data_IF_806737302796
#
_entry.id   IF_806737302796
#
_cell.length_a   1.000
_cell.length_b   1.000
_cell.length_c   1.000
_cell.angle_alpha   90.00
_cell.angle_beta   90.00
_cell.angle_gamma   90.00
#
_symmetry.space_group_name_H-M   'P 1'
#
loop_
_entity.id
_entity.type
_entity.pdbx_description
1 polymer ?
#
# COMPACT_ATOMS: atom_id res chain seq x y z
N UNK A 1 10.49 -10.02 12.81
CA UNK A 1 9.57 -9.72 12.68
C UNK A 1 9.04 -9.02 13.82
N UNK A 2 9.07 -9.21 15.31
CA UNK A 2 9.00 -8.49 16.10
C UNK A 2 9.22 -7.27 16.14
N UNK A 3 10.52 -6.52 15.60
CA UNK A 3 10.81 -5.51 15.24
C UNK A 3 10.05 -4.43 14.35
N UNK A 4 9.46 -5.22 13.64
CA UNK A 4 8.50 -4.50 12.46
C UNK A 4 6.86 -4.31 13.10
N UNK A 5 6.38 -5.33 13.87
CA UNK A 5 5.17 -5.08 14.32
C UNK A 5 5.51 -3.85 15.14
N UNK A 6 6.37 -4.23 16.33
CA UNK A 6 6.57 -2.87 17.47
C UNK A 6 6.81 -1.91 16.97
N UNK A 7 7.13 -1.46 15.42
CA UNK A 7 7.33 -0.08 14.75
C UNK A 7 5.51 0.39 13.75
N UNK A 8 4.93 -1.05 13.77
CA UNK A 8 3.44 -0.42 13.37
C UNK A 8 2.65 0.42 13.76
N UNK A 9 2.21 1.56 12.71
CA UNK A 9 1.30 2.66 13.83
C UNK A 9 0.49 2.40 14.34
N UNK A 10 0.41 2.73 15.51
CA UNK A 10 -0.95 2.19 16.37
C UNK A 10 -2.16 3.16 17.16
N UNK A 11 -2.38 4.27 16.32
CA UNK A 11 -3.29 4.89 16.51
C UNK A 11 -4.61 4.30 15.39
N UNK A 12 -5.94 5.35 14.94
CA UNK A 12 -6.91 4.83 14.87
C UNK A 12 -6.94 5.35 13.14
N UNK A 13 -7.40 4.77 12.49
CA UNK A 13 -7.27 4.80 10.79
C UNK A 13 -8.04 6.39 10.82
N UNK A 14 -9.07 6.58 11.60
CA UNK A 14 -9.39 8.13 11.51
C UNK A 14 -8.42 9.25 11.80
N UNK A 15 -7.43 9.01 12.74
CA UNK A 15 -6.02 9.70 13.15
C UNK A 15 -5.07 9.53 11.94
N UNK A 16 -5.13 8.35 11.67
CA UNK A 16 -3.95 8.51 10.37
C UNK A 16 -3.96 9.11 8.67
N UNK A 17 -5.69 8.98 8.71
CA UNK A 17 -6.05 10.06 7.53
C UNK A 17 -5.57 11.33 7.92
N UNK A 18 -5.81 12.15 9.01
CA UNK A 18 -5.40 13.66 9.62
C UNK A 18 -3.91 13.98 9.35
N UNK A 19 -2.88 12.73 9.60
CA UNK A 19 -1.60 12.71 9.41
C UNK A 19 -1.27 12.87 8.20
N UNK A 20 -2.05 11.96 7.08
CA UNK A 20 -1.62 12.34 5.79
C UNK A 20 -1.94 13.36 4.92
N UNK A 21 -3.35 13.68 5.69
CA UNK A 21 -3.59 16.16 5.59
C UNK A 21 -2.61 16.49 5.87
N UNK A 22 -2.02 16.32 6.86
CA UNK A 22 -0.98 17.05 7.45
C UNK A 22 0.46 17.01 7.00
N UNK A 23 0.71 15.88 6.48
CA UNK A 23 1.83 15.62 5.80
C UNK A 23 1.73 16.04 4.29
N UNK A 24 0.56 16.13 3.27
CA UNK A 24 0.06 16.47 1.88
C UNK A 24 0.78 18.40 2.09
N UNK A 25 -0.39 18.64 3.35
CA UNK A 25 0.19 20.29 3.75
C UNK A 25 0.79 20.67 3.80
N UNK A 26 1.80 20.58 4.92
CA UNK A 26 3.26 20.56 4.91
C UNK A 26 4.28 19.88 3.97
N UNK A 27 4.08 19.56 2.74
CA UNK A 27 4.84 19.47 1.49
C UNK A 27 6.12 18.03 2.13
N UNK A 28 5.51 17.75 3.18
CA UNK A 28 6.64 16.70 3.44
C UNK A 28 6.59 15.29 2.64
N UNK A 29 7.81 15.00 2.34
CA UNK A 29 7.98 13.54 2.06
C UNK A 29 7.22 12.12 3.03
N UNK A 30 6.90 11.47 2.38
CA UNK A 30 6.24 10.29 3.49
C UNK A 30 5.96 9.06 2.44
N UNK A 31 6.58 7.98 3.03
CA UNK A 31 6.40 6.76 2.08
C UNK A 31 5.83 5.99 3.15
N UNK A 32 4.35 5.00 2.74
CA UNK A 32 3.70 3.92 3.28
C UNK A 32 4.25 3.15 2.39
N UNK A 33 4.32 2.09 3.70
CA UNK A 33 4.10 0.45 3.58
C UNK A 33 3.12 0.18 4.33
N UNK A 34 2.25 -0.99 3.49
CA UNK A 34 1.48 -1.39 4.00
C UNK A 34 1.37 -3.06 4.80
N UNK A 35 1.70 -3.26 5.61
CA UNK A 35 2.56 -4.31 6.41
C UNK A 35 1.68 -5.28 6.45
N UNK A 36 1.83 -6.48 5.50
CA UNK A 36 0.78 -7.38 5.74
C UNK A 36 1.76 -8.60 6.44
N UNK A 37 1.16 -10.29 6.13
CA UNK A 37 2.34 -11.23 6.39
C UNK A 37 3.64 -11.23 5.55
N UNK A 38 2.59 -11.23 4.15
CA UNK A 38 3.83 -11.18 2.72
C UNK A 38 4.74 -10.22 3.09
N UNK A 39 4.59 -8.95 3.15
CA UNK A 39 5.44 -8.02 3.55
C UNK A 39 6.50 -8.44 4.17
N UNK A 40 5.81 -9.25 5.68
CA UNK A 40 6.90 -9.35 6.68
C UNK A 40 7.95 -10.86 6.19
N UNK A 41 7.50 -11.71 5.58
CA UNK A 41 8.16 -12.68 5.30
C UNK A 41 8.57 -12.44 3.99
N UNK A 42 8.61 -11.80 3.31
CA UNK A 42 9.56 -11.09 2.50
C UNK A 42 10.69 -10.41 2.55
N UNK A 43 10.65 -9.32 3.79
CA UNK A 43 11.30 -8.81 3.95
C UNK A 43 12.52 -9.69 5.28
N UNK A 44 12.27 -10.44 5.28
CA UNK A 44 13.50 -11.39 5.80
C UNK A 44 14.54 -11.83 4.61
N UNK A 45 14.22 -12.21 3.54
CA UNK A 45 14.80 -12.63 1.96
C UNK A 45 15.68 -10.79 0.94
N UNK A 46 15.01 -9.84 1.74
CA UNK A 46 14.77 -8.83 0.35
C UNK A 46 15.70 -7.59 1.72
N UNK A 47 16.64 -7.37 1.00
CA UNK A 47 17.55 -6.32 2.30
C UNK A 47 16.75 -5.01 1.16
N UNK A 48 16.49 -4.87 0.34
CA UNK A 48 15.42 -3.66 -0.25
C UNK A 48 14.60 -2.96 0.66
N UNK A 49 13.28 -3.74 0.79
CA UNK A 49 12.62 -3.90 1.52
C UNK A 49 12.72 -3.72 3.07
N UNK A 50 13.65 -4.70 3.33
CA UNK A 50 14.10 -4.13 5.06
C UNK A 50 14.61 -2.82 4.94
N UNK A 51 15.06 -2.19 4.28
CA UNK A 51 16.14 -0.90 4.48
C UNK A 51 14.99 0.04 3.87
N UNK A 52 14.06 -0.25 3.73
CA UNK A 52 12.86 0.87 3.09
C UNK A 52 12.07 0.86 4.77
N UNK A 53 12.04 -0.37 5.50
CA UNK A 53 11.27 -0.51 6.37
C UNK A 53 11.49 -0.02 7.76
N UNK A 54 12.83 0.14 7.27
CA UNK A 54 13.69 1.01 8.69
C UNK A 54 14.13 2.33 8.06
N UNK A 55 13.75 2.85 7.42
CA UNK A 55 13.95 4.66 6.55
C UNK A 55 13.24 5.54 7.34
N UNK A 56 13.32 6.67 8.21
CA UNK A 56 12.70 7.61 8.96
C UNK A 56 11.09 8.20 8.13
N UNK A 57 11.64 8.28 6.93
CA UNK A 57 10.63 9.01 6.07
C UNK A 57 9.46 7.69 6.20
N UNK A 58 9.49 6.53 6.33
CA UNK A 58 8.73 5.49 6.42
C UNK A 58 7.50 5.31 7.62
N UNK A 59 6.35 5.32 7.40
CA UNK A 59 5.50 4.77 7.91
C UNK A 59 5.00 3.54 7.46
N UNK A 60 4.49 2.57 8.91
CA UNK A 60 4.43 1.01 8.41
C UNK A 60 2.71 1.10 8.89
N UNK A 61 1.93 0.43 8.10
CA UNK A 61 0.42 0.37 8.73
C UNK A 61 0.10 -0.98 8.18
N UNK A 62 -0.75 -1.24 9.48
CA UNK A 62 -1.21 -3.05 9.65
C UNK A 62 -2.13 -2.92 8.62
N UNK A 63 -1.92 -3.55 7.56
CA UNK A 63 -2.91 -4.31 6.28
C UNK A 63 -3.31 -5.65 6.74
N UNK A 64 -3.07 -6.17 7.09
CA UNK A 64 -3.57 -7.46 7.40
C UNK A 64 -4.17 -8.37 8.82
N UNK A 65 -5.18 -8.60 9.05
CA UNK A 65 -5.77 -9.20 10.02
C UNK A 65 -4.93 -9.98 10.99
N UNK A 66 -4.06 -10.74 10.39
CA UNK A 66 -2.98 -11.30 10.79
C UNK A 66 -1.74 -10.59 11.71
N UNK A 67 -1.86 -9.43 10.96
CA UNK A 67 -0.37 -8.49 11.78
C UNK A 67 -1.14 -8.16 12.93
N UNK A 68 -2.25 -8.02 12.92
CA UNK A 68 -3.26 -7.36 13.93
C UNK A 68 -3.27 -8.21 15.00
N UNK A 69 -3.80 -9.56 14.90
CA UNK A 69 -3.52 -10.37 16.06
C UNK A 69 -2.17 -10.52 16.59
N UNK A 70 -1.25 -10.92 15.56
CA UNK A 70 0.27 -10.64 15.92
C UNK A 70 0.71 -9.86 17.11
N UNK A 71 0.68 -8.98 16.56
CA UNK A 71 0.93 -7.68 17.30
C UNK A 71 0.48 -7.53 18.95
N UNK A 72 -0.53 -8.21 19.08
CA UNK A 72 -1.04 -8.64 20.63
C UNK A 72 -0.24 -9.58 21.05
N UNK A 73 0.27 -10.66 20.13
CA UNK A 73 0.57 -12.00 20.77
C UNK A 73 2.31 -11.56 21.30
N UNK A 74 2.99 -10.16 20.43
CA UNK A 74 4.14 -9.83 20.89
C UNK A 74 4.20 -8.74 21.92
N UNK A 75 2.63 -8.34 22.48
CA UNK A 75 2.81 -7.45 23.49
C UNK A 75 2.87 -5.70 22.98
N UNK A 76 2.43 -5.35 21.80
CA UNK A 76 2.76 -4.49 20.99
C UNK A 76 1.39 -4.24 20.13
N UNK A 77 0.32 -3.66 20.80
CA UNK A 77 -1.08 -4.19 19.94
C UNK A 77 -1.33 -3.21 19.36
N UNK A 78 -1.82 -3.09 17.74
CA UNK A 78 -2.16 -2.19 17.20
C UNK A 78 -4.22 -2.45 17.01
N UNK A 79 -3.94 -0.87 17.01
CA UNK A 79 -5.95 -0.50 17.62
C UNK A 79 -6.63 -1.04 16.34
N UNK A 80 -6.51 -1.15 15.15
CA UNK A 80 -7.30 -1.78 13.67
C UNK A 80 -6.13 -1.87 12.74
N UNK A 81 -6.62 -2.18 11.37
CA UNK A 81 -6.44 -2.58 10.37
C UNK A 81 -6.44 -1.51 9.57
N UNK A 82 -5.90 -0.91 8.88
CA UNK A 82 -5.73 0.20 7.82
C UNK A 82 -5.12 -0.60 6.49
N UNK A 83 -6.21 -0.50 5.62
CA UNK A 83 -5.84 -1.41 4.03
C UNK A 83 -5.13 -0.52 2.89
N UNK A 84 -4.62 -0.81 2.16
CA UNK A 84 -4.05 -0.21 0.84
C UNK A 84 -4.78 0.22 0.29
N UNK A 85 -6.14 0.29 0.09
CA UNK A 85 -7.32 0.52 -0.48
C UNK A 85 -7.90 1.64 0.37
N UNK A 86 -7.56 1.55 1.25
CA UNK A 86 -8.65 2.71 2.03
C UNK A 86 -7.73 3.63 2.31
N UNK A 87 -6.38 3.72 2.61
CA UNK A 87 -5.25 4.50 2.17
C UNK A 87 -5.62 5.05 1.00
N UNK A 88 -5.46 4.55 -0.20
CA UNK A 88 -5.72 4.96 -1.96
C UNK A 88 -6.99 5.83 -1.74
N UNK A 89 -8.33 5.60 -1.16
CA UNK A 89 -9.52 5.91 -1.30
C UNK A 89 -9.56 7.22 -0.70
N UNK A 90 -8.54 7.51 0.51
CA UNK A 90 -9.08 8.92 1.01
C UNK A 90 -7.30 9.97 0.77
N UNK A 91 -6.48 9.28 0.22
CA UNK A 91 -5.55 9.85 -0.84
C UNK A 91 -6.36 10.39 -2.26
N UNK A 92 -7.34 9.57 -2.64
CA UNK A 92 -8.08 10.41 -3.91
C UNK A 92 -8.81 11.50 -3.18
N UNK A 93 -9.49 11.43 -2.36
CA UNK A 93 -10.17 12.20 -1.44
C UNK A 93 -9.32 13.30 -1.02
N UNK A 94 -8.73 13.23 -0.89
CA UNK A 94 -7.49 14.33 -0.19
C UNK A 94 -7.13 15.29 -1.22
N UNK A 95 -6.77 14.47 -2.56
CA UNK A 95 -6.56 15.05 -3.24
C UNK A 95 -7.50 15.73 -4.72
N UNK A 96 -8.70 15.58 -4.22
CA UNK A 96 -9.79 16.35 -4.71
C UNK A 96 -10.18 17.29 -4.12
N UNK A 97 -9.95 17.38 -2.62
CA UNK A 97 -10.33 18.43 -1.89
C UNK A 97 -9.83 19.44 -2.43
N UNK A 98 -8.20 19.17 -2.11
CA UNK A 98 -7.04 19.98 -1.83
C UNK A 98 -6.32 20.34 -3.27
N UNK A 99 -6.55 19.71 -4.47
CA UNK A 99 -6.07 20.03 -5.54
C UNK A 99 -4.83 19.14 -5.43
N UNK A 100 -4.26 18.27 -5.14
CA UNK A 100 -3.21 17.74 -5.05
C UNK A 100 -2.78 16.92 -6.33
N UNK A 101 -1.45 17.35 -7.05
CA UNK A 101 -1.46 16.22 -7.91
C UNK A 101 -1.11 14.42 -7.78
N UNK A 102 -1.60 13.42 -8.77
CA UNK A 102 -1.65 12.62 -8.59
C UNK A 102 -0.93 11.68 -9.99
N UNK A 103 -0.21 10.61 -9.47
CA UNK A 103 0.36 9.87 -10.44
C UNK A 103 0.10 8.62 -10.07
N UNK A 104 -0.34 7.62 -10.95
CA UNK A 104 -0.54 6.12 -10.80
C UNK A 104 0.99 5.53 -11.35
N UNK A 105 1.02 4.17 -10.81
CA UNK A 105 2.05 3.43 -11.65
C UNK A 105 1.75 2.05 -11.53
N UNK A 106 1.73 1.16 -12.05
CA UNK A 106 1.44 -0.45 -11.84
C UNK A 106 0.20 -0.48 -12.82
N UNK A 107 -0.39 -1.75 -11.78
CA UNK A 107 -1.47 -2.74 -12.83
C UNK A 107 -1.17 -2.94 -13.92
N UNK A 108 -2.41 -3.74 -14.88
CA UNK A 108 -2.33 -3.44 -16.09
C UNK A 108 -2.91 -2.54 -17.59
N UNK A 109 -2.84 -2.63 -18.44
CA UNK A 109 -3.18 -1.50 -18.85
C UNK A 109 -4.48 -0.79 -18.94
N UNK A 110 -5.27 -1.90 -19.19
CA UNK A 110 -6.89 -1.71 -18.98
C UNK A 110 -6.91 -1.49 -17.56
N UNK A 111 -6.50 -1.86 -16.28
CA UNK A 111 -6.63 -1.73 -15.07
C UNK A 111 -6.74 0.02 -14.90
N UNK A 112 -5.55 0.57 -15.25
CA UNK A 112 -5.10 1.37 -14.71
C UNK A 112 -5.64 3.03 -15.73
N UNK A 113 -5.82 2.71 -16.97
CA UNK A 113 -6.64 3.24 -17.64
C UNK A 113 -8.26 3.37 -17.28
N UNK A 114 -8.71 2.50 -17.22
CA UNK A 114 -10.16 2.29 -16.52
C UNK A 114 -9.80 3.53 -15.16
N UNK A 115 -9.27 3.15 -14.42
CA UNK A 115 -8.54 3.71 -12.94
C UNK A 115 -8.97 5.17 -13.52
N UNK A 116 -8.08 5.42 -14.15
CA UNK A 116 -7.92 7.13 -14.67
C UNK A 116 -9.07 7.96 -15.20
N UNK A 117 -10.15 6.92 -15.78
CA UNK A 117 -11.24 7.34 -16.59
C UNK A 117 -12.08 7.52 -15.68
N UNK A 118 -12.18 6.39 -14.35
CA UNK A 118 -13.29 6.97 -13.19
C UNK A 118 -12.81 8.06 -12.40
N UNK A 119 -11.17 8.44 -11.85
CA UNK A 119 -10.43 9.74 -11.45
C UNK A 119 -11.32 10.48 -11.70
N UNK A 120 -10.92 10.97 -13.48
CA UNK A 120 -11.91 12.00 -13.88
C UNK A 120 -13.41 12.45 -13.71
N UNK A 121 -13.86 11.23 -14.13
CA UNK A 121 -15.41 11.53 -13.49
C UNK A 121 -15.57 11.57 -11.80
N UNK A 122 -15.64 11.34 -11.27
CA UNK A 122 -15.71 11.04 -9.51
C UNK A 122 -14.33 12.04 -8.81
N UNK A 123 -13.47 12.28 -9.44
CA UNK A 123 -12.31 13.39 -8.42
C UNK A 123 -12.05 14.46 -9.77
N UNK A 124 -12.66 15.08 -9.84
CA UNK A 124 -12.54 15.99 -11.21
C UNK A 124 -11.94 17.29 -10.74
N UNK A 125 -11.14 17.05 -9.53
CA UNK A 125 -10.05 18.24 -9.25
C UNK A 125 -8.98 18.00 -8.91
N UNK A 126 -8.54 16.88 -8.96
CA UNK A 126 -7.18 15.82 -8.96
C UNK A 126 -6.37 16.64 -9.77
N UNK A 127 -5.50 16.97 -9.73
CA UNK A 127 -4.20 17.53 -11.27
C UNK A 127 -3.69 16.10 -11.32
N UNK A 128 -4.43 15.44 -12.10
CA UNK A 128 -3.96 14.06 -13.25
C UNK A 128 -2.41 14.25 -14.02
N UNK A 129 -1.06 14.16 -12.77
CA UNK A 129 0.35 14.32 -13.74
C UNK A 129 0.53 13.33 -14.81
N UNK A 130 -0.05 11.94 -14.97
CA UNK A 130 0.14 10.86 -15.82
C UNK A 130 -0.27 9.51 -15.15
N UNK A 131 0.01 8.52 -15.62
CA UNK A 131 0.01 7.30 -15.27
C UNK A 131 0.86 6.47 -16.23
N UNK A 132 1.04 5.10 -16.08
CA UNK A 132 1.85 4.09 -16.73
C UNK A 132 1.27 2.60 -15.88
N UNK A 133 1.58 1.59 -17.04
CA UNK A 133 1.31 0.26 -15.91
C UNK A 133 2.18 -0.44 -15.65
N UNK A 134 2.09 -1.73 -15.15
CA UNK A 134 3.01 -2.27 -14.59
C UNK A 134 4.18 -3.44 -15.54
N UNK A 135 3.83 -2.86 -16.69
CA UNK A 135 4.58 -3.90 -17.72
C UNK A 135 5.16 -3.16 -18.57
N UNK A 136 5.76 -1.58 -18.64
CA UNK A 136 7.05 -1.19 -19.05
C UNK A 136 8.52 -1.28 -18.70
N UNK A 137 8.59 -1.26 -20.14
CA UNK A 137 10.28 -2.12 -20.17
C UNK A 137 11.08 -1.54 -19.52
N UNK A 138 11.11 -0.57 -18.44
CA UNK A 138 12.40 -0.27 -17.57
C UNK A 138 11.48 0.45 -16.64
N UNK A 139 11.05 0.34 -15.35
CA UNK A 139 10.40 0.96 -14.28
C UNK A 139 11.06 1.43 -13.87
N UNK A 140 12.11 1.87 -13.87
CA UNK A 140 13.46 2.52 -12.84
C UNK A 140 13.50 3.56 -13.66
N UNK A 141 13.70 3.47 -15.02
CA UNK A 141 13.74 5.03 -15.85
C UNK A 141 12.15 5.71 -15.75
N UNK A 142 11.33 5.00 -15.67
CA UNK A 142 10.18 5.76 -15.40
C UNK A 142 9.64 5.94 -13.90
N UNK A 143 9.95 5.51 -13.09
CA UNK A 143 10.27 6.08 -11.47
C UNK A 143 11.12 7.11 -11.52
N UNK A 144 12.24 7.50 -12.13
CA UNK A 144 13.15 8.61 -12.61
C UNK A 144 12.29 9.93 -13.50
N UNK A 145 11.59 9.56 -14.19
CA UNK A 145 10.56 10.34 -14.84
C UNK A 145 9.66 10.83 -13.71
N UNK A 146 9.07 10.02 -12.86
CA UNK A 146 8.11 10.48 -12.09
C UNK A 146 8.71 11.49 -11.25
N UNK A 147 9.71 11.08 -10.83
CA UNK A 147 10.47 11.68 -9.39
C UNK A 147 10.52 13.18 -10.07
N UNK A 148 11.16 13.77 -11.34
CA UNK A 148 10.91 15.06 -12.20
C UNK A 148 9.53 15.44 -11.94
N UNK A 149 8.39 15.15 -12.20
CA UNK A 149 7.21 15.60 -12.28
C UNK A 149 6.96 15.87 -10.15
N UNK A 150 7.64 15.62 -9.87
CA UNK A 150 7.17 15.68 -8.26
C UNK A 150 5.84 15.81 -7.89
N UNK A 151 5.57 14.56 -8.05
CA UNK A 151 3.71 14.32 -7.58
C UNK A 151 3.78 14.63 -5.90
N UNK A 152 2.21 15.63 -5.68
CA UNK A 152 1.98 15.47 -4.26
C UNK A 152 1.98 13.69 -3.86
N UNK A 153 1.45 13.14 -4.67
CA UNK A 153 0.73 11.82 -4.39
C UNK A 153 1.53 10.63 -5.21
N UNK A 154 1.88 9.60 -5.19
CA UNK A 154 2.31 8.23 -5.87
C UNK A 154 1.69 7.34 -5.51
N UNK A 155 0.95 6.25 -6.47
CA UNK A 155 0.25 4.93 -5.97
C UNK A 155 1.08 4.14 -7.23
N UNK A 156 1.46 3.14 -6.00
CA UNK A 156 2.18 2.10 -6.94
C UNK A 156 1.99 0.86 -6.67
N UNK A 157 1.23 0.13 -7.84
CA UNK A 157 0.02 -0.88 -7.66
C UNK A 157 1.62 -2.24 -8.53
N UNK A 158 2.63 -2.82 -7.73
CA UNK A 158 3.15 -3.73 -8.77
C UNK A 158 3.05 -5.11 -7.56
N UNK A 159 2.71 -5.21 -6.68
CA UNK A 159 2.95 -6.34 -5.78
C UNK A 159 3.98 -6.29 -4.89
N UNK A 160 3.74 -6.80 -4.00
CA UNK A 160 4.90 -7.10 -2.92
C UNK A 160 5.82 -8.37 -3.43
N UNK A 161 7.40 -8.26 -3.60
CA UNK A 161 8.43 -7.21 -2.96
C UNK A 161 8.26 -6.00 -3.90
N UNK A 162 7.92 -6.45 -5.27
CA UNK A 162 8.12 -5.21 -6.41
C UNK A 162 8.35 -3.85 -6.62
N UNK A 163 7.17 -3.42 -5.62
CA UNK A 163 6.84 -2.26 -6.09
C UNK A 163 7.70 -1.64 -4.57
N UNK A 164 7.77 -2.47 -3.02
CA UNK A 164 8.56 -1.49 -2.07
C UNK A 164 10.12 -1.55 -2.94
N UNK A 165 10.53 -2.18 -3.82
CA UNK A 165 12.12 -2.35 -3.87
C UNK A 165 12.74 -1.13 -5.00
N UNK A 166 11.16 -1.02 -5.87
CA UNK A 166 11.29 0.41 -6.76
C UNK A 166 11.17 1.41 -5.65
N UNK A 167 10.34 1.21 -4.96
CA UNK A 167 9.89 2.79 -4.32
C UNK A 167 11.71 3.03 -3.29
N UNK A 168 12.50 1.65 -2.78
CA UNK A 168 13.36 1.89 -2.07
C UNK A 168 15.00 2.64 -2.85
N UNK A 169 14.96 2.08 -4.40
CA UNK A 169 16.20 2.47 -5.04
C UNK A 169 15.72 3.53 -5.59
N UNK A 170 14.59 4.70 -5.44
CA UNK A 170 14.34 5.90 -6.04
C UNK A 170 13.77 6.81 -4.97
N UNK A 171 13.75 6.64 -3.60
CA UNK A 171 13.01 7.50 -2.73
C UNK A 171 13.48 8.61 -2.26
N UNK A 172 15.14 8.45 -2.82
CA UNK A 172 15.68 9.94 -2.65
C UNK A 172 15.62 11.03 -3.71
N UNK A 173 15.12 10.92 -4.54
CA UNK A 173 14.65 11.02 -5.94
C UNK A 173 13.59 12.02 -5.80
N UNK A 174 12.83 12.02 -4.48
CA UNK A 174 11.41 12.42 -4.02
C UNK A 174 12.00 13.64 -2.90
N UNK A 175 11.41 14.85 -2.67
CA UNK A 175 11.59 15.52 -2.30
C UNK A 175 10.39 15.75 -1.24
N UNK A 176 9.26 15.48 -2.04
CA UNK A 176 7.95 15.41 -1.10
C UNK A 176 7.00 14.67 -0.93
N UNK A 177 6.09 14.47 -0.85
CA UNK A 177 4.44 14.11 -1.34
C UNK A 177 4.76 12.67 -0.48
N UNK A 178 3.20 11.59 -0.78
CA UNK A 178 3.13 11.11 0.21
C UNK A 178 3.12 9.84 -1.31
N UNK A 179 4.37 8.52 -1.33
CA UNK A 179 4.30 7.82 -2.22
C UNK A 179 4.25 6.64 -1.45
N UNK A 180 3.05 5.35 -2.17
CA UNK A 180 2.87 4.15 -1.00
C UNK A 180 2.09 3.00 -2.18
N UNK A 181 3.12 1.99 -1.87
CA UNK A 181 2.54 0.67 -2.29
C UNK A 181 1.16 -0.06 -2.15
N UNK A 182 0.25 0.05 -3.03
CA UNK A 182 -1.01 -0.35 -3.04
C UNK A 182 -1.57 -1.61 -3.97
N UNK A 183 -0.48 -2.17 -4.33
CA UNK A 183 -0.98 -3.81 -4.99
C UNK A 183 -1.76 -3.70 -5.49
N UNK A 184 -2.86 -4.61 -5.13
CA UNK A 184 -3.86 -5.27 -6.31
C UNK A 184 -5.32 -4.01 -5.90
N UNK A 185 -5.19 -2.95 -5.24
CA UNK A 185 -6.16 -1.93 -4.85
C UNK A 185 -6.38 -1.60 -6.37
N UNK A 186 -5.67 -1.68 -7.55
CA UNK A 186 -5.81 -0.47 -8.29
C UNK A 186 -7.15 -1.73 -9.30
N UNK A 187 -7.15 -2.78 -9.33
CA UNK A 187 -8.07 -3.32 -9.93
C UNK A 187 -9.45 -3.41 -9.44
N UNK A 188 -9.61 -3.08 -7.92
CA UNK A 188 -11.23 -2.72 -6.87
C UNK A 188 -11.26 -1.31 -7.10
N UNK A 189 -10.01 -0.22 -7.13
CA UNK A 189 -10.75 0.91 -7.22
C UNK A 189 -10.99 1.34 -9.16
N UNK A 190 -11.12 0.41 -9.96
CA UNK A 190 -11.23 1.27 -11.22
C UNK A 190 -12.11 -0.15 -11.24
N UNK A 191 -12.71 -0.72 -10.81
CA UNK A 191 -14.24 -1.75 -10.66
C UNK A 191 -13.84 -2.77 -11.60
N UNK A 192 -12.81 -2.92 -12.39
CA UNK A 192 -12.50 -3.85 -12.79
C UNK A 192 -12.34 -5.38 -12.07
N UNK A 193 -11.94 -5.38 -10.71
CA UNK A 193 -12.72 -6.59 -10.03
C UNK A 193 -13.19 -6.08 -8.86
N UNK A 194 -14.69 -7.08 -8.17
CA UNK A 194 -15.24 -6.36 -7.36
C UNK A 194 -14.50 -6.27 -5.88
N UNK A 195 -14.84 -5.73 -4.86
CA UNK A 195 -14.42 -5.77 -3.62
C UNK A 195 -15.20 -6.89 -2.91
N UNK A 196 -14.81 -7.40 -1.97
CA UNK A 196 -15.54 -8.57 -1.05
C UNK A 196 -16.50 -7.90 -0.50
N UNK A 197 -17.80 -8.69 -0.86
CA UNK A 197 -18.86 -8.34 0.16
C UNK A 197 -18.83 -8.03 1.25
N UNK A 198 -19.46 -6.87 1.91
CA UNK A 198 -19.60 -6.09 3.22
C UNK A 198 -19.64 -6.92 4.34
N UNK A 199 -20.13 -8.27 4.05
CA UNK A 199 -20.12 -9.31 5.13
C UNK A 199 -18.94 -9.79 5.59
N UNK A 200 -17.72 -9.93 4.20
CA UNK A 200 -16.47 -10.97 4.79
C UNK A 200 -15.28 -9.72 4.83
N UNK A 201 -15.81 -8.32 4.77
CA UNK A 201 -15.03 -7.60 5.01
C UNK A 201 -15.06 -6.81 6.55
N UNK A 202 -16.25 -6.79 7.04
CA UNK A 202 -16.85 -6.78 8.18
C UNK A 202 -16.05 -8.04 9.33
N UNK A 203 -16.38 -9.16 8.70
CA UNK A 203 -15.61 -10.47 9.24
C UNK A 203 -14.22 -10.41 9.47
N UNK A 204 -13.70 -9.29 8.82
CA UNK A 204 -12.25 -9.69 8.62
C UNK A 204 -12.12 -10.95 7.28
N UNK A 205 -12.92 -11.51 6.72
CA UNK A 205 -12.17 -12.66 6.02
C UNK A 205 -12.14 -12.65 4.59
N UNK A 206 -11.46 -11.28 4.03
CA UNK A 206 -11.62 -10.67 2.91
C UNK A 206 -10.84 -11.57 1.84
N UNK A 207 -9.84 -11.91 2.58
CA UNK A 207 -8.53 -12.77 2.03
C UNK A 207 -9.34 -14.23 1.68
N UNK A 208 -10.15 -14.75 2.44
CA UNK A 208 -10.97 -15.97 2.25
C UNK A 208 -11.69 -15.45 1.04
N UNK A 209 -12.48 -14.99 0.80
CA UNK A 209 -13.28 -14.60 -0.12
C UNK A 209 -12.23 -14.61 -1.83
N UNK A 210 -11.21 -13.78 -1.53
CA UNK A 210 -9.93 -13.73 -2.34
C UNK A 210 -9.64 -15.09 -2.91
N UNK A 211 -9.09 -16.11 -1.85
CA UNK A 211 -8.93 -17.57 -2.64
C UNK A 211 -10.30 -18.04 -3.08
N UNK A 212 -11.11 -17.43 -2.43
CA UNK A 212 -12.16 -18.83 -3.54
C UNK A 212 -11.93 -17.97 -4.65
N UNK A 213 -12.56 -16.93 -4.80
CA UNK A 213 -12.35 -16.28 -6.27
C UNK A 213 -11.23 -16.52 -6.97
N UNK A 214 -10.23 -16.51 -6.66
CA UNK A 214 -8.81 -16.75 -7.54
C UNK A 214 -7.65 -18.16 -6.33
N UNK A 215 -8.50 -19.27 -7.37
CA UNK A 215 -7.56 -20.73 -5.83
C UNK A 215 -6.25 -20.56 -6.22
N UNK A 216 -5.57 -19.97 -6.86
CA UNK A 216 -4.31 -19.95 -7.35
C UNK A 216 -3.55 -19.19 -5.98
N UNK A 217 -4.14 -18.22 -5.57
CA UNK A 217 -3.58 -17.34 -4.37
C UNK A 217 -3.44 -18.74 -3.18
N UNK A 218 -3.91 -19.76 -3.03
CA UNK A 218 -3.48 -20.73 -2.15
C UNK A 218 -2.64 -20.46 -1.67
N UNK A 219 -1.67 -21.11 -2.49
CA UNK A 219 0.08 -21.58 -2.71
C UNK A 219 0.52 -20.11 -1.79
N UNK A 220 0.28 -18.99 -2.20
CA UNK A 220 0.44 -17.96 -1.54
C UNK A 220 0.52 -17.49 -0.28
N UNK A 221 -0.63 -17.61 -0.14
CA UNK A 221 -1.29 -17.26 1.33
C UNK A 221 -1.04 -18.56 2.36
N UNK A 222 -0.89 -20.24 2.07
CA UNK A 222 -0.06 -20.51 2.96
C UNK A 222 1.66 -20.07 3.30
N UNK A 223 2.11 -19.36 2.01
CA UNK A 223 3.81 -19.53 2.10
C UNK A 223 3.97 -18.10 2.92
N UNK A 224 2.91 -17.45 2.90
CA UNK A 224 3.25 -15.98 3.59
C UNK A 224 2.53 -16.26 4.95
N UNK A 225 0.67 -16.23 5.15
CA UNK A 225 0.12 -16.05 6.57
C UNK A 225 0.24 -17.14 7.56
N UNK A 226 0.37 -18.37 6.81
CA UNK A 226 0.02 -19.78 7.43
C UNK A 226 1.64 -19.67 8.26
N UNK A 227 3.47 -19.80 7.48
CA UNK A 227 4.38 -19.75 7.83
C UNK A 227 4.84 -18.36 8.76
N UNK A 228 3.80 -17.05 8.72
CA UNK A 228 3.84 -16.24 9.46
C UNK A 228 3.52 -16.14 10.64
N UNK A 229 2.09 -17.04 11.25
CA UNK A 229 1.83 -17.42 12.14
C UNK A 229 2.12 -18.25 12.91
N UNK A 230 2.94 -19.23 12.75
CA UNK A 230 4.09 -20.48 13.18
C UNK A 230 5.46 -19.85 13.85
N UNK A 231 5.69 -18.84 12.97
CA UNK A 231 7.27 -17.72 13.25
C UNK A 231 6.83 -16.54 14.46
N UNK A 232 5.88 -15.93 13.84
CA UNK A 232 5.73 -14.72 15.28
C UNK A 232 5.40 -15.61 16.64
N UNK A 233 4.68 -17.04 17.01
CA UNK A 233 4.48 -17.41 17.96
C UNK A 233 5.82 -18.08 18.47
N UNK A 234 6.81 -18.15 17.62
CA UNK A 234 8.22 -18.35 18.12
C UNK A 234 8.87 -17.46 18.63
N UNK A 235 8.63 -16.03 18.45
CA UNK A 235 9.17 -14.58 18.87
C UNK A 235 8.52 -14.22 20.23
N UNK A 236 7.49 -14.25 20.50
CA UNK A 236 6.68 -13.95 21.62
C UNK A 236 7.48 -14.05 22.97
#
# INVERSE_FOLDING_TARGET
>A
MKEYINKLYKGSKETYFKEMDLWLSGGNKKIIVTVNPETLMSSEKNDNLKKLMDSKCVSLVPDGIAVVKASKWVKSPVLERITGIEISEELLTLANKNKYSLYLLGAKEEVVSSLVDKIKVEYPSIKLLGFSNGYVKNLDKEMGKISKLKPDILLVALGIPMQEELIYRHMNEFNKGIIVGVGGSFDVLSGTKKRAPKIFIKLNLEWLYRIIKEPSRLKRFWNSNVKFIFKVRKEK
#
